data_IF_388539312717
#
_entry.id   IF_388539312717
#
_cell.length_a   1.000
_cell.length_b   1.000
_cell.length_c   1.000
_cell.angle_alpha   90.00
_cell.angle_beta   90.00
_cell.angle_gamma   90.00
#
_symmetry.space_group_name_H-M   'P 1'
#
loop_
_entity.id
_entity.type
_entity.pdbx_description
1 polymer ?
#
# COMPACT_ATOMS: atom_id res chain seq x y z
N UNK A 1 14.61 12.54 12.37
CA UNK A 1 13.81 11.82 12.87
C UNK A 1 13.85 10.73 13.15
N UNK A 2 13.55 9.97 13.96
CA UNK A 2 13.46 8.84 14.56
C UNK A 2 13.43 7.44 13.48
N UNK A 3 14.10 6.48 13.75
CA UNK A 3 14.70 5.59 12.68
C UNK A 3 13.41 4.86 12.08
N UNK A 4 12.69 4.91 13.01
CA UNK A 4 10.59 4.11 13.15
C UNK A 4 9.65 5.27 12.62
N UNK A 5 9.74 6.61 12.91
CA UNK A 5 9.19 7.26 11.57
C UNK A 5 9.55 7.20 10.44
N UNK A 6 10.83 7.15 10.05
CA UNK A 6 11.33 6.77 9.02
C UNK A 6 10.96 5.64 8.09
N UNK A 7 11.07 4.47 8.61
CA UNK A 7 10.33 2.95 8.46
C UNK A 7 8.94 3.39 8.38
N UNK A 8 8.34 3.99 8.76
CA UNK A 8 6.70 4.28 9.13
C UNK A 8 6.92 4.65 7.29
N UNK A 9 6.94 6.04 7.12
CA UNK A 9 6.53 6.77 6.40
C UNK A 9 7.15 5.87 5.02
N UNK A 10 8.39 5.38 4.98
CA UNK A 10 8.85 4.65 3.62
C UNK A 10 8.01 3.31 3.36
N UNK A 11 7.58 2.47 4.63
CA UNK A 11 6.51 1.44 4.29
C UNK A 11 5.06 2.20 3.90
N UNK A 12 4.37 3.24 3.90
CA UNK A 12 3.08 3.70 3.91
C UNK A 12 3.29 4.38 2.20
N UNK A 13 4.56 4.84 2.37
CA UNK A 13 4.89 4.94 0.52
C UNK A 13 5.07 4.20 -0.49
N UNK A 14 5.27 3.41 0.56
CA UNK A 14 5.36 1.85 -0.75
C UNK A 14 3.96 1.61 -0.83
N UNK A 15 3.58 1.23 0.25
CA UNK A 15 1.92 0.67 0.29
C UNK A 15 0.85 1.64 -0.75
N UNK A 16 1.37 3.19 -0.36
CA UNK A 16 0.68 4.43 -1.59
C UNK A 16 1.21 4.22 -3.14
N UNK A 17 2.43 3.71 -3.05
CA UNK A 17 2.99 3.62 -4.75
C UNK A 17 2.07 2.31 -5.69
N UNK A 18 2.36 1.27 -4.96
CA UNK A 18 1.42 0.11 -5.00
C UNK A 18 0.04 0.21 -5.66
N UNK A 19 -0.93 1.01 -4.30
CA UNK A 19 -2.28 1.42 -4.90
C UNK A 19 -2.42 2.43 -6.27
N UNK A 20 -1.45 3.35 -6.07
CA UNK A 20 -1.79 4.30 -7.11
C UNK A 20 -1.65 4.06 -8.84
N UNK A 21 -0.81 2.63 -8.50
CA UNK A 21 -0.46 2.53 -10.21
C UNK A 21 -1.28 1.69 -10.20
N UNK A 22 -2.15 0.50 -9.19
CA UNK A 22 -3.57 0.07 -9.67
C UNK A 22 -4.47 1.08 -9.68
N UNK A 23 -4.88 2.20 -8.98
CA UNK A 23 -5.65 3.07 -9.78
C UNK A 23 -5.50 3.69 -11.10
N UNK A 24 -4.30 3.97 -11.37
CA UNK A 24 -3.95 4.49 -12.75
C UNK A 24 -4.14 2.89 -14.08
N UNK A 25 -4.32 2.20 -13.41
CA UNK A 25 -4.66 0.70 -14.50
C UNK A 25 -6.50 0.27 -14.56
N UNK A 26 -6.73 1.01 -13.90
CA UNK A 26 -8.25 0.76 -14.07
C UNK A 26 -8.89 2.36 -14.49
N UNK A 27 -10.16 2.26 -15.71
CA UNK A 27 -10.83 3.65 -16.08
C UNK A 27 -12.23 3.23 -15.35
N UNK A 28 -12.34 2.49 -14.83
CA UNK A 28 -13.70 2.48 -13.70
C UNK A 28 -13.93 3.11 -12.60
N UNK A 29 -14.35 4.11 -12.43
CA UNK A 29 -14.86 4.74 -11.12
C UNK A 29 -15.53 3.99 -10.13
N UNK A 30 -16.25 2.93 -10.30
CA UNK A 30 -16.75 1.86 -9.50
C UNK A 30 -15.42 1.00 -8.52
N UNK A 31 -14.70 0.51 -9.40
CA UNK A 31 -13.09 -0.26 -8.68
C UNK A 31 -12.17 0.50 -7.95
N UNK A 32 -12.50 2.05 -7.89
CA UNK A 32 -11.63 3.45 -7.19
C UNK A 32 -12.20 3.40 -6.29
N UNK A 33 -13.51 3.47 -5.42
CA UNK A 33 -13.70 2.97 -4.10
C UNK A 33 -13.26 1.99 -3.15
N UNK A 34 -13.38 0.48 -4.10
CA UNK A 34 -12.75 -0.47 -3.36
C UNK A 34 -11.12 -0.36 -3.27
N UNK A 35 -10.66 0.26 -4.06
CA UNK A 35 -8.93 0.14 -4.62
C UNK A 35 -9.08 1.50 -3.03
N UNK A 36 -9.61 2.16 -3.04
CA UNK A 36 -9.16 3.39 -1.70
C UNK A 36 -9.95 1.92 -0.05
N UNK A 37 -10.54 1.52 0.04
CA UNK A 37 -11.04 0.77 1.19
C UNK A 37 -9.65 -0.38 1.52
N UNK A 38 -9.48 -0.86 0.41
CA UNK A 38 -7.87 -1.75 0.42
C UNK A 38 -7.31 -1.43 0.80
N UNK A 39 -6.76 0.19 0.36
CA UNK A 39 -5.59 1.21 0.99
C UNK A 39 -5.82 1.10 1.99
N UNK A 40 -6.67 1.52 2.52
CA UNK A 40 -6.98 1.87 4.04
C UNK A 40 -6.89 0.59 5.04
N UNK A 41 -7.52 -0.99 5.01
CA UNK A 41 -7.17 -1.27 5.09
C UNK A 41 -5.51 -2.35 5.23
N UNK A 42 -4.88 -1.85 4.40
CA UNK A 42 -3.31 -1.76 4.44
C UNK A 42 -2.57 -0.81 4.99
N UNK A 43 -2.90 -0.03 5.12
CA UNK A 43 -2.35 0.91 5.94
C UNK A 43 -2.31 1.54 7.72
N UNK A 44 -3.64 1.39 7.73
CA UNK A 44 -4.00 1.95 8.56
C UNK A 44 -3.87 1.49 10.14
N UNK A 45 -3.66 -0.25 10.06
CA UNK A 45 -3.06 -0.93 11.41
C UNK A 45 -1.51 -0.20 11.67
N UNK A 46 -0.83 -0.02 10.70
CA UNK A 46 0.51 0.30 10.75
C UNK A 46 0.64 1.65 11.02
N UNK A 47 -0.24 3.13 10.85
CA UNK A 47 -0.27 4.36 11.25
C UNK A 47 -0.07 4.38 12.85
N UNK A 48 -1.41 3.62 12.97
CA UNK A 48 -2.64 3.74 14.70
C UNK A 48 -1.41 3.23 15.36
N UNK A 49 -0.54 2.20 15.40
CA UNK A 49 0.51 1.86 16.18
C UNK A 49 1.93 2.51 16.14
N UNK A 50 1.84 3.00 15.09
CA UNK A 50 3.10 3.94 15.00
C UNK A 50 2.84 5.31 15.74
N UNK A 51 2.02 5.89 15.74
CA UNK A 51 1.56 6.94 16.29
C UNK A 51 1.40 6.84 18.18
N UNK A 52 0.90 5.28 18.21
CA UNK A 52 0.89 4.75 19.21
C UNK A 52 1.76 4.92 20.54
N UNK A 53 2.79 3.81 19.68
CA UNK A 53 4.55 4.10 20.05
C UNK A 53 4.97 5.39 20.57
N UNK A 54 4.99 6.22 19.60
CA UNK A 54 5.71 7.68 19.45
C UNK A 54 5.03 8.45 20.70
N UNK A 55 3.49 8.06 20.79
CA UNK A 55 2.74 9.08 22.28
C UNK A 55 2.74 8.46 23.22
N UNK A 56 3.16 6.64 23.30
CA UNK A 56 3.25 6.24 24.63
C UNK A 56 4.46 5.51 25.06
N UNK A 57 4.73 5.78 26.46
CA UNK A 57 6.47 5.41 26.31
C UNK A 57 6.69 3.96 26.96
N UNK A 58 6.40 3.21 25.82
CA UNK A 58 6.90 2.05 25.90
C UNK A 58 8.10 1.54 26.17
N UNK A 59 8.19 0.67 27.43
CA UNK A 59 9.60 0.01 28.10
C UNK A 59 10.04 -0.89 27.43
N UNK A 60 9.33 -2.04 26.65
CA UNK A 60 9.73 -2.98 25.95
C UNK A 60 9.56 -3.09 24.80
N UNK A 61 10.07 -3.40 23.83
CA UNK A 61 9.32 -4.29 22.38
C UNK A 61 8.07 -4.24 22.35
N UNK A 62 7.68 -3.07 21.42
CA UNK A 62 5.79 -3.16 20.72
C UNK A 62 5.95 -4.16 19.71
N UNK A 63 5.79 -5.77 20.10
CA UNK A 63 5.17 -6.79 19.33
C UNK A 63 4.34 -6.63 17.92
N UNK A 64 3.07 -5.52 18.54
CA UNK A 64 1.73 -5.27 17.71
C UNK A 64 2.56 -4.54 16.66
N UNK A 65 3.47 -3.46 16.56
CA UNK A 65 4.26 -2.93 15.73
C UNK A 65 4.75 -3.66 15.08
N UNK A 66 5.98 -4.19 14.78
CA UNK A 66 6.84 -5.47 14.59
C UNK A 66 5.71 -6.15 13.56
N UNK A 67 4.35 -6.79 14.06
CA UNK A 67 3.31 -7.40 13.13
C UNK A 67 3.23 -6.49 12.07
N UNK A 68 2.41 -4.90 12.51
CA UNK A 68 1.95 -4.31 11.64
C UNK A 68 3.02 -3.67 10.77
N UNK A 69 4.21 -3.38 10.85
CA UNK A 69 5.08 -3.57 9.57
C UNK A 69 4.85 -4.86 8.85
N UNK A 70 5.14 -6.17 9.34
CA UNK A 70 4.85 -7.54 8.58
C UNK A 70 3.59 -7.10 7.65
N UNK A 71 2.75 -6.89 7.98
CA UNK A 71 1.76 -6.93 7.39
C UNK A 71 1.80 -5.94 6.32
N UNK A 72 1.85 -4.68 6.60
CA UNK A 72 1.78 -4.31 5.72
C UNK A 72 2.91 -3.95 4.29
N UNK A 73 3.97 -4.34 4.17
CA UNK A 73 5.02 -5.11 3.52
C UNK A 73 4.79 -6.25 2.61
N UNK A 74 4.23 -7.06 3.49
CA UNK A 74 3.54 -8.30 2.36
C UNK A 74 2.33 -7.76 1.68
N UNK A 75 1.41 -6.96 2.54
CA UNK A 75 0.32 -6.08 1.40
C UNK A 75 0.59 -5.56 0.26
N UNK A 76 1.64 -4.61 0.63
CA UNK A 76 2.16 -4.40 -0.19
C UNK A 76 2.71 -4.49 -1.41
N UNK A 77 3.67 -5.95 -1.29
CA UNK A 77 4.13 -6.28 -2.30
C UNK A 77 3.22 -7.08 -2.92
N UNK A 78 2.05 -7.61 -2.73
CA UNK A 78 1.01 -8.26 -3.32
C UNK A 78 0.17 -7.28 -4.27
N UNK A 79 0.16 -5.94 -3.37
CA UNK A 79 -0.57 -5.23 -4.67
C UNK A 79 0.04 -4.40 -5.48
N UNK A 80 1.70 -4.42 -5.63
CA UNK A 80 2.85 -3.95 -6.11
C UNK A 80 2.45 -5.26 -7.65
N UNK A 81 2.77 -6.36 -7.38
CA UNK A 81 2.54 -7.73 -8.29
C UNK A 81 1.19 -7.41 -8.77
N UNK A 82 -0.15 -6.81 -8.61
CA UNK A 82 -1.22 -7.20 -8.83
C UNK A 82 -1.35 -5.86 -9.66
N UNK A 83 -0.65 -4.64 -9.67
CA UNK A 83 -0.56 -3.46 -9.99
C UNK A 83 0.16 -3.82 -11.63
N UNK A 84 1.68 -4.25 -11.38
CA UNK A 84 1.97 -4.57 -12.59
C UNK A 84 1.24 -5.69 -13.67
N UNK A 85 0.89 -6.39 -13.08
CA UNK A 85 -0.04 -7.77 -14.08
C UNK A 85 -0.91 -6.58 -14.82
N UNK A 86 -1.63 -5.57 -13.83
CA UNK A 86 -2.97 -4.93 -14.20
C UNK A 86 -2.54 -4.31 -15.22
N UNK A 87 -1.12 -3.10 -15.11
CA UNK A 87 -0.75 -2.14 -16.22
C UNK A 87 0.07 -3.34 -18.06
N UNK A 88 0.44 -4.35 -17.17
CA UNK A 88 1.09 -5.19 -18.87
C UNK A 88 -0.19 -5.38 -19.41
N UNK A 89 -1.32 -5.89 -18.81
CA UNK A 89 -2.79 -5.83 -19.23
C UNK A 89 -3.23 -4.92 -20.32
N UNK A 90 -3.19 -3.78 -19.44
CA UNK A 90 -3.65 -2.63 -19.97
C UNK A 90 -2.97 -2.30 -21.41
N UNK A 91 -1.94 -2.06 -21.69
CA UNK A 91 -0.81 -1.69 -22.28
C UNK A 91 -0.80 -2.76 -23.64
N UNK A 92 -1.31 -4.19 -23.32
CA UNK A 92 -1.64 -5.25 -24.25
C UNK A 92 -2.88 -4.64 -24.88
N UNK A 93 -3.74 -4.23 -24.35
CA UNK A 93 -5.02 -3.98 -24.78
C UNK A 93 -5.27 -2.66 -25.73
N UNK A 94 -4.39 -1.34 -25.07
CA UNK A 94 -3.90 -0.39 -26.28
C UNK A 94 -3.41 -0.74 -27.26
N UNK A 95 -2.52 -1.63 -27.47
CA UNK A 95 -1.97 -1.68 -28.38
C UNK A 95 -2.96 -2.64 -29.75
N UNK A 96 -3.33 -3.52 -28.95
CA UNK A 96 -4.30 -4.13 -29.68
C UNK A 96 -6.01 -2.63 -30.64
N UNK A 97 -5.75 -2.32 -29.99
CA UNK A 97 -7.09 -1.02 -30.13
C UNK A 97 -6.40 -0.33 -31.26
N UNK A 98 -5.41 0.05 -31.46
CA UNK A 98 -4.43 1.04 -32.93
C UNK A 98 -4.56 0.51 -33.66
N UNK A 99 -4.42 -0.81 -33.83
CA UNK A 99 -3.86 -1.97 -34.97
C UNK A 99 -5.78 -2.37 -35.75
N UNK A 100 -6.75 -1.83 -35.16
CA UNK A 100 -7.76 -2.47 -35.86
C UNK A 100 -8.77 -0.89 -36.24
#
# INVERSE_FOLDING_TARGET
MSNLVTLTIASEAFLLLSFIMIFLSSRNTKKNVLVVVLLIIGGAPLLYLAIDHVKSEYVDANIGLGLAFMFTWIYSVIAFIIAIILLVKKKRNNTISKEQ
#
